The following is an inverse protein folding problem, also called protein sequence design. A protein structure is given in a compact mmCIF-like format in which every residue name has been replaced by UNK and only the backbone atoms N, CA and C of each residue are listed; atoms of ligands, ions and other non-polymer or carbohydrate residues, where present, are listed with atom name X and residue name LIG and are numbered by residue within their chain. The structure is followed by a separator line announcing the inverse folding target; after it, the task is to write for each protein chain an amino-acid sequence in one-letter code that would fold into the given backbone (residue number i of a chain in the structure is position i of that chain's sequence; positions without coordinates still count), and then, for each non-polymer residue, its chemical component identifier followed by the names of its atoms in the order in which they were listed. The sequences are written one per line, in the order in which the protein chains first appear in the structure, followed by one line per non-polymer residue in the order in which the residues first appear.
data_IF_856869612305
#
_entry.id   IF_856869612305
#
_cell.length_a   1.000
_cell.length_b   1.000
_cell.length_c   1.000
_cell.angle_alpha   90.00
_cell.angle_beta   90.00
_cell.angle_gamma   90.00
#
_symmetry.space_group_name_H-M   'P 1'
#
loop_
_entity.id
_entity.type
_entity.pdbx_description
1 polymer ?
#
# COMPACT_ATOMS: atom_id res chain seq x y z
N UNK A 1 7.89 -1.64 -13.80
CA UNK A 1 6.94 -2.81 -12.06
C UNK A 1 5.85 -1.68 -11.79
N UNK A 2 6.15 -0.83 -11.19
CA UNK A 2 5.29 0.45 -10.68
C UNK A 2 3.80 0.64 -11.75
N UNK A 3 4.93 1.18 -13.00
CA UNK A 3 3.81 1.70 -13.98
C UNK A 3 2.89 0.69 -14.62
N UNK A 4 3.46 -0.67 -14.52
CA UNK A 4 2.30 -1.81 -14.67
C UNK A 4 1.27 -2.02 -13.33
N UNK A 5 1.67 -1.68 -12.34
CA UNK A 5 0.76 -1.90 -11.48
C UNK A 5 -0.47 -0.47 -11.47
N UNK A 6 0.02 0.60 -11.44
CA UNK A 6 -0.69 1.56 -10.56
C UNK A 6 -0.62 2.90 -12.28
N UNK A 7 -0.66 2.51 -13.75
CA UNK A 7 -0.96 3.45 -14.82
C UNK A 7 -1.15 2.56 -15.94
N UNK A 8 -0.68 0.93 -15.67
CA UNK A 8 -1.42 0.25 -17.02
C UNK A 8 -2.79 -0.44 -16.57
N UNK A 9 -3.71 -0.27 -17.07
CA UNK A 9 -5.28 -0.63 -17.09
C UNK A 9 -5.83 -2.49 -17.29
N UNK A 10 -4.25 -2.13 -18.21
CA UNK A 10 -4.61 -3.97 -19.43
C UNK A 10 -4.44 -5.01 -18.89
N UNK A 11 -3.95 -5.48 -17.26
CA UNK A 11 -3.47 -6.51 -16.42
C UNK A 11 -4.33 -6.54 -15.99
N UNK A 12 -4.30 -7.74 -15.95
CA UNK A 12 -5.33 -8.99 -15.10
C UNK A 12 -5.38 -8.90 -14.13
N UNK A 13 -6.47 -8.89 -12.96
CA UNK A 13 -6.29 -8.94 -11.48
C UNK A 13 -5.05 -10.30 -10.73
N UNK A 14 -4.96 -11.54 -11.70
CA UNK A 14 -4.23 -12.41 -11.33
C UNK A 14 -2.42 -11.58 -11.24
N UNK A 15 -2.43 -11.31 -13.01
CA UNK A 15 -1.26 -10.73 -12.69
C UNK A 15 -0.69 -9.25 -12.29
N UNK A 16 -2.12 -8.70 -12.07
CA UNK A 16 -1.62 -7.17 -11.02
C UNK A 16 -1.46 -8.06 -9.77
N UNK A 17 -1.64 -9.08 -8.82
CA UNK A 17 -1.48 -9.31 -7.91
C UNK A 17 -0.16 -10.17 -7.79
N UNK A 18 0.01 -10.77 -8.64
CA UNK A 18 1.26 -10.97 -9.00
C UNK A 18 2.77 -10.51 -9.23
N UNK A 19 2.32 -9.49 -9.39
CA UNK A 19 3.31 -8.26 -9.81
C UNK A 19 3.71 -7.78 -8.57
N UNK A 20 2.25 -7.36 -7.76
CA UNK A 20 2.24 -6.65 -6.44
C UNK A 20 2.92 -7.44 -5.63
N UNK A 21 2.67 -8.64 -5.21
CA UNK A 21 3.18 -9.40 -4.30
C UNK A 21 5.47 -9.57 -4.46
N UNK A 22 5.67 -9.27 -5.40
CA UNK A 22 7.35 -8.97 -5.72
C UNK A 22 7.32 -8.04 -5.69
N UNK A 23 6.63 -6.75 -5.16
CA UNK A 23 7.16 -5.37 -5.54
C UNK A 23 7.59 -5.15 -4.51
N UNK A 24 7.55 -5.23 -3.26
CA UNK A 24 7.39 -4.67 -1.70
C UNK A 24 8.63 -6.31 -1.40
N UNK A 25 9.94 -6.38 -1.19
CA UNK A 25 10.25 -7.22 -0.22
C UNK A 25 11.58 -7.08 0.72
N UNK A 26 11.13 -7.65 1.40
CA UNK A 26 12.24 -7.37 3.09
C UNK A 26 13.74 -7.35 2.64
N UNK A 27 14.43 -6.06 3.02
CA UNK A 27 15.78 -5.96 3.11
C UNK A 27 15.86 -4.73 1.50
N UNK A 28 14.84 -4.54 0.50
CA UNK A 28 14.76 -3.52 -0.20
C UNK A 28 14.10 -2.27 0.35
N UNK A 29 14.14 -1.55 1.66
CA UNK A 29 14.02 -0.84 2.01
C UNK A 29 13.98 0.48 1.49
N UNK A 30 15.51 0.43 1.26
CA UNK A 30 16.03 1.55 1.02
C UNK A 30 15.67 2.18 -0.27
N UNK A 31 15.62 1.24 -1.31
CA UNK A 31 15.08 1.45 -2.84
C UNK A 31 13.76 1.61 -2.90
N UNK A 32 13.13 1.19 -1.91
CA UNK A 32 11.17 0.96 -2.18
C UNK A 32 11.04 2.58 -1.04
N UNK A 33 11.12 2.81 -0.62
CA UNK A 33 11.17 3.87 0.30
C UNK A 33 10.39 5.22 -0.10
N UNK A 34 10.46 5.80 -1.32
CA UNK A 34 10.65 6.81 -2.72
C UNK A 34 9.39 6.29 -2.90
N UNK A 35 8.56 5.53 -2.72
CA UNK A 35 7.66 4.40 -3.42
C UNK A 35 6.55 4.50 -2.53
N UNK A 36 6.91 4.97 -1.09
CA UNK A 36 6.00 4.81 -0.32
C UNK A 36 4.98 5.81 0.16
N UNK A 37 4.98 7.01 -0.29
CA UNK A 37 4.61 7.99 -0.71
C UNK A 37 3.85 8.47 -1.72
N UNK A 38 4.05 7.63 -3.02
CA UNK A 38 3.18 7.44 -4.18
C UNK A 38 2.01 6.14 -3.80
N UNK A 39 2.82 5.15 -3.44
CA UNK A 39 1.67 4.20 -3.20
C UNK A 39 0.19 4.56 -3.14
N UNK A 40 -0.79 5.51 -2.26
CA UNK A 40 -1.41 5.85 -1.68
C UNK A 40 -2.22 6.46 -2.77
N UNK A 41 -2.12 8.17 -3.29
CA UNK A 41 -2.47 8.78 -4.54
C UNK A 41 -2.67 7.65 -5.59
N UNK A 42 -1.34 6.55 -6.11
CA UNK A 42 -1.93 5.62 -6.86
C UNK A 42 -3.04 4.78 -6.95
N UNK A 43 -2.59 4.26 -5.52
CA UNK A 43 -3.93 3.36 -5.60
C UNK A 43 -4.89 4.04 -5.13
N UNK A 44 -5.45 5.59 -4.32
CA UNK A 44 -6.51 5.41 -4.55
C UNK A 44 -6.93 5.61 -6.36
N UNK A 45 -6.09 6.35 -7.30
CA UNK A 45 -6.35 6.97 -8.53
C UNK A 45 -7.05 5.22 -9.53
N UNK A 46 -6.20 4.32 -9.24
CA UNK A 46 -6.44 2.75 -9.59
C UNK A 46 -7.64 2.18 -8.85
N UNK A 47 -8.03 2.48 -7.87
CA UNK A 47 -9.20 2.02 -7.59
C UNK A 47 -10.55 2.78 -7.97
N UNK A 48 -10.39 4.13 -8.60
CA UNK A 48 -11.13 4.99 -8.85
C UNK A 48 -11.63 4.25 -10.39
N UNK A 49 -10.51 4.29 -10.87
CA UNK A 49 -10.67 3.66 -12.22
C UNK A 49 -11.20 2.32 -13.04
N UNK A 50 -10.58 1.70 -11.77
CA UNK A 50 -10.57 -0.17 -12.33
C UNK A 50 -11.62 -0.70 -10.76
N UNK A 51 -12.26 0.42 -10.12
CA UNK A 51 -13.08 -0.75 -9.32
C UNK A 51 -12.64 -1.24 -8.11
N UNK A 52 -13.87 -1.70 -6.97
CA UNK A 52 -13.43 -2.33 -6.02
C UNK A 52 -12.75 -4.00 -5.82
N UNK A 53 -13.21 -4.10 -6.69
CA UNK A 53 -12.02 -5.49 -6.92
C UNK A 53 -10.84 -5.63 -7.01
N UNK A 54 -10.13 -4.29 -7.91
CA UNK A 54 -7.97 -3.59 -8.09
C UNK A 54 -8.26 -3.27 -6.78
N UNK A 55 -9.29 -2.63 -5.94
CA UNK A 55 -8.84 -1.78 -4.66
C UNK A 55 -8.79 -2.39 -3.87
N UNK A 56 -9.55 -3.96 -3.64
CA UNK A 56 -8.91 -4.85 -2.68
C UNK A 56 -8.14 -5.91 -3.03
N UNK A 57 -7.47 -5.79 -4.53
CA UNK A 57 -6.18 -5.99 -4.75
C UNK A 57 -5.21 -5.29 -4.52
N UNK A 58 -5.44 -4.27 -4.41
CA UNK A 58 -3.91 -2.78 -4.36
C UNK A 58 -4.00 -2.97 -2.68
N UNK A 59 -5.00 -2.85 -2.08
CA UNK A 59 -4.51 -2.82 -0.63
C UNK A 59 -4.16 -3.81 -0.04
N UNK A 60 -4.62 -4.91 -0.36
CA UNK A 60 -4.26 -6.22 0.30
C UNK A 60 -2.70 -6.55 -0.33
N UNK A 61 -2.35 -6.34 -1.50
CA UNK A 61 -1.10 -7.15 -1.93
C UNK A 61 -0.09 -5.89 -2.72
N UNK A 62 -0.27 -4.78 -3.00
CA UNK A 62 0.34 -3.92 -3.01
C UNK A 62 0.83 -2.74 -2.07
N UNK A 63 0.45 -2.84 -0.93
CA UNK A 63 0.48 -1.78 0.31
C UNK A 63 2.02 -2.37 0.90
N UNK A 64 2.72 -1.34 0.92
CA UNK A 64 3.96 -0.91 1.73
C UNK A 64 4.87 -1.13 3.03
N UNK A 65 4.40 -2.96 3.07
CA UNK A 65 4.24 -3.73 4.29
C UNK A 65 5.24 -3.82 5.19
N UNK A 66 6.16 -3.36 4.15
CA UNK A 66 8.10 -3.48 5.22
C UNK A 66 8.45 -2.23 5.61
N UNK A 67 7.59 -0.82 4.83
CA UNK A 67 8.29 0.34 5.60
C UNK A 67 7.46 0.54 6.86
N UNK A 68 7.95 0.02 8.18
CA UNK A 68 7.55 -0.14 9.49
C UNK A 68 8.45 0.87 10.07
N UNK A 69 8.24 2.09 10.04
CA UNK A 69 8.85 3.43 10.66
C UNK A 69 7.28 4.37 11.15
N UNK A 70 7.40 5.22 11.81
CA UNK A 70 6.77 6.75 12.08
C UNK A 70 6.69 7.27 10.50
N UNK A 71 6.99 7.80 10.23
CA UNK A 71 6.53 8.56 8.79
C UNK A 71 5.78 8.11 7.73
N UNK A 72 6.68 6.22 7.38
CA UNK A 72 5.22 5.56 6.77
C UNK A 72 4.02 5.35 7.38
N UNK A 73 4.07 4.94 8.21
CA UNK A 73 2.71 5.22 9.18
C UNK A 73 1.71 6.58 9.13
N UNK A 74 2.98 7.66 9.13
CA UNK A 74 1.77 8.94 9.59
C UNK A 74 1.32 9.29 8.18
N UNK A 75 2.14 8.76 7.26
CA UNK A 75 1.78 9.11 5.46
C UNK A 75 0.39 8.14 5.35
N UNK A 76 0.39 7.03 5.59
CA UNK A 76 -0.73 6.13 5.74
C UNK A 76 -2.41 6.71 6.55
N UNK A 77 -2.08 7.04 7.58
CA UNK A 77 -2.69 8.02 8.59
C UNK A 77 -3.63 9.48 7.93
N UNK A 78 -2.49 10.06 7.35
CA UNK A 78 -2.86 11.40 6.09
C UNK A 78 -3.94 10.83 4.77
N UNK A 79 -3.60 9.73 4.35
CA UNK A 79 -3.76 9.08 2.93
C UNK A 79 -5.28 8.83 3.50
N UNK A 80 -5.85 8.39 4.72
CA UNK A 80 -7.07 8.03 5.18
C UNK A 80 -7.96 9.16 4.85
N UNK A 81 -7.52 10.21 4.85
CA UNK A 81 -8.85 11.40 4.99
C UNK A 81 -8.86 11.95 3.54
N UNK A 82 -8.25 10.93 2.58
CA UNK A 82 -8.85 11.36 1.09
C UNK A 82 -10.08 11.20 0.89
N UNK A 83 -11.33 12.08 -0.06
CA UNK A 83 -12.18 11.98 -0.19
C UNK A 83 -12.63 10.89 -0.98
N UNK A 84 -11.75 11.02 -1.85
CA UNK A 84 -11.37 10.17 -3.31
C UNK A 84 -11.47 8.51 -2.92
N UNK A 85 -11.13 8.40 -1.50
CA UNK A 85 -10.80 7.16 -1.26
C UNK A 85 -12.48 6.09 -1.63
N UNK A 86 -12.09 4.82 -2.06
CA UNK A 86 -13.41 4.15 -2.60
C UNK A 86 -13.37 2.99 -0.92
N UNK A 87 -14.65 3.04 -0.68
CA UNK A 87 -15.11 2.29 0.41
C UNK A 87 -14.45 1.12 0.41
N UNK A 88 -13.88 0.09 -0.38
CA UNK A 88 -13.09 -1.11 -0.73
C UNK A 88 -12.07 -0.67 -0.32
N UNK A 89 -11.03 0.20 -1.24
CA UNK A 89 -9.78 0.77 -0.44
C UNK A 89 -9.38 1.34 0.94
N UNK A 90 -10.61 2.04 1.49
CA UNK A 90 -10.26 2.32 2.62
C UNK A 90 -10.62 1.32 4.02
N UNK A 91 -11.51 0.35 3.57
CA UNK A 91 -11.55 -1.01 4.46
C UNK A 91 -10.05 -1.81 4.66
N UNK A 92 -9.28 -1.70 3.37
CA UNK A 92 -8.27 -2.62 3.89
C UNK A 92 -7.28 -1.76 4.06
N UNK A 93 -7.15 -0.28 3.86
CA UNK A 93 -5.64 0.64 4.46
C UNK A 93 -5.78 0.48 5.77
N UNK A 94 -7.16 0.90 6.38
CA UNK A 94 -7.55 0.66 7.77
C UNK A 94 -6.90 -0.38 8.16
N UNK A 95 -6.91 -1.42 7.70
CA UNK A 95 -6.57 -2.66 8.38
C UNK A 95 -4.95 -3.38 8.28
N UNK A 96 -4.56 -2.55 6.88
CA UNK A 96 -2.92 -2.71 6.96
C UNK A 96 -2.23 -1.57 7.88
N UNK A 97 -2.64 -0.26 8.38
CA UNK A 97 -2.13 0.85 8.96
C UNK A 97 -2.18 0.30 10.53
N UNK A 98 -3.13 -0.44 10.79
CA UNK A 98 -3.26 -0.79 11.99
C UNK A 98 -2.44 -2.19 12.33
N UNK A 99 -1.70 -2.93 11.39
CA UNK A 99 -1.22 -4.01 11.54
C UNK A 99 0.51 -3.35 11.59
N UNK A 100 0.21 -2.19 10.66
CA UNK A 100 2.21 -1.31 10.42
C UNK A 100 2.24 -0.60 11.93
N UNK A 101 0.70 -0.32 12.80
CA UNK A 101 1.08 0.40 13.70
C UNK A 101 1.42 -0.54 15.15
N UNK A 102 0.85 -2.05 14.91
CA UNK A 102 1.80 -3.32 15.56
C UNK A 102 2.96 -3.43 15.54
N UNK A 103 3.12 -3.75 14.34
CA UNK A 103 4.47 -4.27 13.80
C UNK A 103 5.97 -3.11 14.29
N UNK A 104 5.17 -1.61 14.14
CA UNK A 104 6.12 -0.47 14.59
C UNK A 104 6.15 -0.57 15.88
N UNK A 105 5.48 -0.59 17.03
CA UNK A 105 5.40 -0.82 18.40
C UNK A 105 5.83 -2.10 18.78
N UNK A 106 5.96 -3.70 17.99
CA UNK A 106 7.17 -4.27 18.69
C UNK A 106 8.12 -4.24 18.72
N UNK A 107 9.13 -3.45 17.08
CA UNK A 107 10.58 -2.93 16.90
C UNK A 107 10.68 -2.19 17.78
N UNK A 108 9.92 -1.16 18.09
CA UNK A 108 10.34 -0.08 19.25
C UNK A 108 10.51 -0.82 20.46
N UNK A 109 9.99 -2.05 20.92
CA UNK A 109 10.10 -2.65 22.26
C UNK A 109 11.50 -3.69 22.25
N UNK A 110 11.38 -3.89 21.23
CA UNK A 110 12.71 -5.22 20.88
C UNK A 110 14.00 -4.34 21.03
N UNK A 111 14.01 -3.11 20.67
CA UNK A 111 15.34 -1.94 20.28
C UNK A 111 15.17 -1.21 21.65
N UNK A 112 14.94 -0.89 22.58
CA UNK A 112 14.64 -0.43 23.82
C UNK A 112 15.51 -1.45 25.29
#
# INVERSE_FOLDING_TARGET
AWDALFTDDTLSNYLFTATAQGFWQPGQEEVTGDYVSRFYPDAIALAARRGPAIAEAAGRHAFPVYAVDPESLGTGLRALEDPALTPALRRKLVDQLDDLRRALAVRTSATG
#
